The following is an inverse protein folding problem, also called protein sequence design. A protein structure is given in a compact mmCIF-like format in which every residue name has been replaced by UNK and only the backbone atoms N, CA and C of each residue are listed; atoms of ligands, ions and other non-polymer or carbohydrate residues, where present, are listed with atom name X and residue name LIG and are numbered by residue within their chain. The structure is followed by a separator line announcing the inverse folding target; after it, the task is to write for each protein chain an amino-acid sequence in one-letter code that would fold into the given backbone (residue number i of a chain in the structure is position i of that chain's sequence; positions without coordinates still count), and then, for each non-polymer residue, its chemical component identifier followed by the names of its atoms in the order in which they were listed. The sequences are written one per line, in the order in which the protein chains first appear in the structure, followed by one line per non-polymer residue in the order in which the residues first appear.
data_IF_696570049911
#
_entry.id   IF_696570049911
#
_cell.length_a   1.000
_cell.length_b   1.000
_cell.length_c   1.000
_cell.angle_alpha   90.00
_cell.angle_beta   90.00
_cell.angle_gamma   90.00
#
_symmetry.space_group_name_H-M   'P 1'
#
loop_
_entity.id
_entity.type
_entity.pdbx_description
1 polymer ?
#
# COMPACT_ATOMS: atom_id res chain seq x y z
N UNK A 1 7.58 19.14 -27.58
CA UNK A 1 8.82 17.64 -26.78
C UNK A 1 9.01 18.33 -25.69
N UNK A 2 10.15 19.20 -25.63
CA UNK A 2 10.83 20.16 -24.17
C UNK A 2 9.91 20.84 -23.82
N UNK A 3 9.17 21.61 -24.33
CA UNK A 3 7.81 22.07 -23.90
C UNK A 3 6.77 21.87 -23.35
N UNK A 4 6.25 20.24 -23.76
CA UNK A 4 5.37 19.62 -23.07
C UNK A 4 6.39 18.43 -21.68
N UNK A 5 7.18 18.34 -21.44
CA UNK A 5 7.88 17.65 -20.91
C UNK A 5 8.10 18.88 -19.73
N UNK A 6 8.30 20.30 -19.92
CA UNK A 6 8.45 21.09 -18.72
C UNK A 6 7.14 21.26 -18.07
N UNK A 7 5.83 21.40 -18.84
CA UNK A 7 4.81 21.11 -18.14
C UNK A 7 4.14 19.84 -17.58
N UNK A 8 4.26 18.83 -18.07
CA UNK A 8 4.61 17.61 -17.15
C UNK A 8 5.44 17.82 -15.97
N UNK A 9 6.53 18.20 -15.95
CA UNK A 9 7.23 18.45 -14.92
C UNK A 9 6.12 19.20 -13.43
N UNK A 10 5.90 20.70 -14.01
CA UNK A 10 4.99 22.20 -13.29
C UNK A 10 3.67 20.97 -12.74
N UNK A 11 3.44 20.38 -13.28
CA UNK A 11 1.92 19.48 -13.38
C UNK A 11 2.31 18.22 -11.82
N UNK A 12 3.32 17.75 -12.39
CA UNK A 12 4.20 16.75 -11.30
C UNK A 12 4.29 17.65 -9.96
N UNK A 13 4.66 18.93 -9.82
CA UNK A 13 5.23 19.41 -8.91
C UNK A 13 4.02 19.86 -7.85
N UNK A 14 2.95 20.70 -9.13
CA UNK A 14 1.72 20.96 -8.53
C UNK A 14 0.90 19.98 -7.45
N UNK A 15 0.92 18.21 -8.00
CA UNK A 15 0.36 17.78 -7.55
C UNK A 15 0.99 17.58 -5.97
N UNK A 16 2.44 17.39 -5.53
CA UNK A 16 3.15 17.35 -4.71
C UNK A 16 2.87 18.56 -3.85
N UNK A 17 3.14 19.52 -4.20
CA UNK A 17 2.98 21.14 -3.26
C UNK A 17 1.92 21.52 -2.92
N UNK A 18 0.80 21.44 -3.72
CA UNK A 18 -0.10 21.81 -3.51
C UNK A 18 -1.42 20.76 -3.19
N UNK A 19 -1.84 20.17 -4.55
CA UNK A 19 -2.79 19.29 -4.21
C UNK A 19 -2.66 18.11 -2.83
N UNK A 20 -1.91 17.67 -3.13
CA UNK A 20 -1.75 16.67 -1.58
C UNK A 20 -1.45 17.44 -0.52
N UNK A 21 -1.14 18.10 -0.01
CA UNK A 21 -1.59 19.05 1.44
C UNK A 21 -2.81 19.68 1.63
N UNK A 22 -3.09 20.11 0.48
CA UNK A 22 -4.38 20.56 0.68
C UNK A 22 -5.68 19.36 1.50
N UNK A 23 -5.66 18.63 -0.15
CA UNK A 23 -6.60 17.10 0.53
C UNK A 23 -6.17 16.61 1.73
N UNK A 24 -4.59 16.82 2.50
CA UNK A 24 -4.66 16.08 3.68
C UNK A 24 -5.24 17.18 5.15
N UNK A 25 -5.18 18.54 4.32
CA UNK A 25 -6.22 19.68 5.12
C UNK A 25 -7.35 19.07 5.18
N UNK A 26 -8.31 18.99 4.41
CA UNK A 26 -9.48 19.04 3.99
C UNK A 26 -10.01 17.63 4.73
N UNK A 27 -8.68 16.50 4.99
CA UNK A 27 -9.35 15.29 5.24
C UNK A 27 -9.09 15.88 7.50
N UNK A 28 -7.82 16.37 7.19
CA UNK A 28 -8.34 17.06 9.33
C UNK A 28 -9.39 17.82 9.46
N UNK A 29 -9.69 18.61 8.52
CA UNK A 29 -11.01 19.31 8.73
C UNK A 29 -12.24 18.76 8.92
N UNK A 30 -11.88 17.52 8.45
CA UNK A 30 -13.15 16.43 8.53
C UNK A 30 -14.23 17.09 7.21
N UNK A 31 -13.90 18.22 6.27
CA UNK A 31 -14.19 18.20 5.12
C UNK A 31 -14.51 16.81 3.95
N UNK A 32 -13.80 16.05 4.21
CA UNK A 32 -13.78 14.74 3.69
C UNK A 32 -13.73 13.72 4.70
N UNK A 33 -14.15 12.96 4.78
CA UNK A 33 -14.30 11.81 5.99
C UNK A 33 -14.46 10.31 5.64
N UNK A 34 -13.40 9.54 4.96
CA UNK A 34 -13.81 8.15 4.68
C UNK A 34 -13.77 7.54 5.76
N UNK A 35 -14.63 6.79 5.66
CA UNK A 35 -15.11 5.13 6.87
C UNK A 35 -14.36 4.53 6.40
N UNK A 36 -13.89 3.77 5.41
CA UNK A 36 -12.90 2.73 4.72
C UNK A 36 -12.17 3.00 3.43
N UNK A 37 -10.93 2.09 3.30
CA UNK A 37 -10.48 2.00 1.91
C UNK A 37 -10.97 2.34 0.76
N UNK A 38 -12.44 1.79 0.28
CA UNK A 38 -13.56 1.96 -0.70
C UNK A 38 -13.51 3.86 -1.00
N UNK A 39 -14.09 4.41 0.22
CA UNK A 39 -14.49 5.60 0.05
C UNK A 39 -13.22 6.48 0.40
N UNK A 40 -11.92 6.35 0.53
CA UNK A 40 -10.79 6.72 0.85
C UNK A 40 -10.67 7.25 -0.63
N UNK A 41 -10.32 5.98 -1.50
CA UNK A 41 -9.90 5.51 -2.89
C UNK A 41 -10.54 6.40 -3.82
N UNK A 42 -11.88 6.58 -3.27
CA UNK A 42 -13.33 7.51 -4.44
C UNK A 42 -12.77 9.12 -4.26
N UNK A 43 -12.45 9.26 -2.86
CA UNK A 43 -12.36 10.85 -2.72
C UNK A 43 -10.69 11.10 -3.30
N UNK A 44 -9.82 10.09 -3.20
CA UNK A 44 -8.46 10.66 -3.88
C UNK A 44 -9.19 10.92 -5.18
N UNK A 45 -9.46 10.03 -5.79
CA UNK A 45 -9.87 10.08 -7.62
C UNK A 45 -10.94 10.82 -7.21
N UNK A 46 -11.98 11.53 -6.65
CA UNK A 46 -12.84 12.80 -6.89
C UNK A 46 -11.53 14.10 -6.52
N UNK A 47 -10.54 13.98 -5.84
CA UNK A 47 -9.37 15.09 -6.16
C UNK A 47 -8.73 15.22 -7.02
N UNK A 48 -8.66 14.29 -7.82
CA UNK A 48 -7.86 13.56 -9.33
C UNK A 48 -6.46 13.48 -9.01
N UNK A 49 -5.89 13.04 -7.43
CA UNK A 49 -5.01 11.94 -6.58
C UNK A 49 -4.95 10.72 -6.94
N UNK A 50 -3.75 10.05 -7.47
CA UNK A 50 -3.69 8.94 -7.93
C UNK A 50 -3.39 8.22 -6.67
N UNK A 51 -4.22 7.15 -6.36
CA UNK A 51 -4.08 6.34 -5.45
C UNK A 51 -2.18 5.83 -4.92
N UNK A 52 -1.53 5.96 -6.07
CA UNK A 52 0.14 6.21 -5.90
C UNK A 52 0.61 6.63 -4.66
N UNK A 53 -0.32 7.77 -4.29
CA UNK A 53 -0.17 8.51 -3.45
C UNK A 53 -0.76 8.72 -2.01
N UNK A 54 -1.28 7.36 -1.37
CA UNK A 54 -1.77 7.22 -0.71
C UNK A 54 -1.03 6.82 0.69
N UNK A 55 0.57 7.05 0.36
CA UNK A 55 1.94 7.19 1.48
C UNK A 55 2.32 7.85 2.28
N UNK A 56 1.73 9.54 0.77
CA UNK A 56 2.12 10.60 1.15
C UNK A 56 0.86 11.41 1.99
N UNK A 57 -0.39 10.72 1.64
CA UNK A 57 -1.43 11.44 2.85
C UNK A 57 -1.42 10.74 4.07
N UNK A 58 -1.09 9.39 4.10
CA UNK A 58 -0.78 9.12 5.31
C UNK A 58 0.66 9.72 6.18
N UNK A 59 1.52 10.19 5.39
CA UNK A 59 2.51 11.16 6.26
C UNK A 59 1.99 12.02 6.46
N UNK A 60 0.86 12.92 6.25
CA UNK A 60 0.30 14.10 6.56
C UNK A 60 -0.98 13.73 7.43
N UNK A 61 -1.25 12.47 7.80
CA UNK A 61 -2.16 12.28 8.33
C UNK A 61 -2.02 11.55 9.71
N UNK A 62 -0.49 11.33 10.30
CA UNK A 62 0.26 10.50 11.34
C UNK A 62 -0.44 11.09 12.77
N UNK A 63 -0.90 11.95 12.43
CA UNK A 63 -1.35 12.88 14.05
C UNK A 63 -3.37 12.58 14.29
N UNK A 64 -3.48 12.13 13.46
CA UNK A 64 -5.05 11.34 13.11
C UNK A 64 -4.74 9.90 13.28
N UNK A 65 -4.85 8.88 14.20
CA UNK A 65 -4.86 7.76 14.31
C UNK A 65 -5.46 6.86 13.16
N UNK A 66 -7.08 7.06 13.02
CA UNK A 66 -7.92 6.78 12.63
C UNK A 66 -7.71 6.67 11.19
N UNK A 67 -7.02 7.86 10.47
CA UNK A 67 -7.07 8.29 8.88
C UNK A 67 -5.67 7.50 9.09
N UNK A 68 -4.27 7.41 9.62
CA UNK A 68 -3.49 6.73 9.82
C UNK A 68 -2.93 5.15 9.10
N UNK A 69 -4.38 4.62 10.12
CA UNK A 69 -4.38 3.19 9.85
C UNK A 69 -5.02 3.00 8.88
N UNK A 70 -6.49 3.97 8.41
CA UNK A 70 -7.00 3.37 7.05
C UNK A 70 -6.06 3.63 5.86
N UNK A 71 -4.88 4.36 6.03
CA UNK A 71 -4.26 4.61 4.63
C UNK A 71 -3.38 3.48 4.93
N UNK A 72 -3.18 3.11 6.30
CA UNK A 72 -1.95 1.98 5.98
C UNK A 72 -2.74 0.51 6.06
N UNK A 73 -3.99 0.36 6.41
CA UNK A 73 -4.13 -1.28 5.89
C UNK A 73 -5.16 -0.67 4.98
N UNK A 74 -5.11 -0.13 3.50
CA UNK A 74 -5.19 0.30 2.33
C UNK A 74 -4.11 -0.06 1.76
N UNK A 75 -3.34 0.66 2.53
CA UNK A 75 -1.92 0.11 1.28
C UNK A 75 -1.64 -1.16 1.95
N UNK A 76 -1.52 -2.00 2.83
CA UNK A 76 -1.27 -3.29 2.97
C UNK A 76 -2.19 -4.29 2.39
N UNK A 77 -3.29 -4.06 2.29
CA UNK A 77 -4.15 -4.99 1.31
C UNK A 77 -4.36 -4.76 0.37
N UNK A 78 -3.73 -3.58 -0.63
CA UNK A 78 -3.73 -3.97 -2.01
C UNK A 78 -2.47 -4.61 -2.00
N UNK A 79 -1.19 -4.57 -1.40
CA UNK A 79 0.10 -4.83 -1.84
C UNK A 79 -0.08 -6.39 -1.65
N UNK A 80 -1.16 -7.23 -0.09
CA UNK A 80 -1.44 -8.17 -0.20
C UNK A 80 -2.32 -8.85 -0.94
N UNK A 81 -3.25 -8.04 -1.66
CA UNK A 81 -3.96 -9.00 -2.95
C UNK A 81 -3.10 -8.90 -4.22
N UNK A 82 -1.96 -8.56 -4.43
CA UNK A 82 -0.89 -8.22 -5.86
C UNK A 82 -0.12 -9.95 -5.11
N UNK A 83 0.43 -10.07 -4.12
CA UNK A 83 1.06 -10.89 -3.46
C UNK A 83 0.32 -12.35 -3.62
N UNK A 84 -0.76 -12.26 -2.97
CA UNK A 84 -1.55 -13.69 -2.92
C UNK A 84 -2.09 -13.96 -4.12
N UNK A 85 -2.86 -13.31 -5.21
CA UNK A 85 -2.72 -13.75 -6.66
C UNK A 85 -1.81 -14.05 -7.29
N UNK A 86 0.10 -13.41 -7.05
CA UNK A 86 0.58 -14.39 -7.92
C UNK A 86 1.05 -16.10 -7.36
N UNK A 87 0.78 -15.71 -5.94
CA UNK A 87 0.99 -16.84 -5.37
C UNK A 87 -0.18 -18.15 -6.03
N UNK A 88 -1.30 -17.77 -5.96
CA UNK A 88 -2.61 -18.96 -6.30
C UNK A 88 -1.92 -18.60 -7.81
N UNK A 89 -1.70 -18.28 -8.49
CA UNK A 89 -1.09 -18.68 -10.15
C UNK A 89 -0.05 -19.69 -10.05
N UNK A 90 0.54 -19.88 -9.20
CA UNK A 90 1.96 -20.39 -9.13
C UNK A 90 2.07 -21.76 -8.15
N UNK A 91 0.94 -21.89 -7.47
CA UNK A 91 0.50 -23.09 -6.44
C UNK A 91 -0.51 -24.06 -7.47
N UNK A 92 -0.46 -25.02 -7.28
CA UNK A 92 -1.02 -26.31 -7.45
C UNK A 92 -1.80 -26.70 -7.17
N UNK A 93 -3.24 -26.88 -7.51
CA UNK A 93 -4.52 -27.16 -6.86
C UNK A 93 -4.40 -27.71 -5.64
N UNK A 94 -3.85 -28.68 -5.40
CA UNK A 94 -3.67 -29.65 -4.13
C UNK A 94 -2.75 -28.73 -2.73
N UNK A 95 -1.89 -28.19 -3.23
CA UNK A 95 -1.38 -27.01 -2.55
C UNK A 95 -1.61 -26.04 -1.85
N UNK A 96 -2.75 -25.38 -2.69
CA UNK A 96 -3.71 -23.92 -2.03
C UNK A 96 -4.61 -23.96 -1.61
N UNK A 97 -4.58 -24.60 -0.70
CA UNK A 97 -5.12 -24.31 1.03
C UNK A 97 -4.09 -23.94 2.10
N UNK A 98 -2.71 -25.25 1.49
CA UNK A 98 -1.92 -25.05 2.91
C UNK A 98 -0.73 -23.52 2.40
N UNK A 99 -0.78 -22.90 0.80
CA UNK A 99 -0.20 -21.44 0.30
C UNK A 99 -1.13 -20.66 1.14
N UNK A 100 -2.35 -20.45 1.16
CA UNK A 100 -2.70 -19.68 1.46
C UNK A 100 -3.32 -19.40 2.76
N UNK A 101 -2.94 -20.78 3.68
CA UNK A 101 -2.84 -20.06 5.03
C UNK A 101 -1.98 -19.97 5.73
N UNK A 102 -0.48 -20.49 4.65
CA UNK A 102 0.57 -19.73 5.25
C UNK A 102 0.67 -18.41 4.92
N UNK A 103 0.35 -18.21 3.34
CA UNK A 103 0.05 -16.56 3.69
C UNK A 103 -0.50 -15.58 4.13
N UNK A 104 -1.90 -16.21 4.79
CA UNK A 104 -2.51 -15.29 5.86
C UNK A 104 -1.89 -15.78 7.35
N UNK A 105 -1.20 -16.53 7.48
CA UNK A 105 -0.57 -17.15 9.03
C UNK A 105 0.73 -15.94 8.99
N UNK A 106 1.72 -15.56 7.74
CA UNK A 106 2.50 -14.53 7.47
C UNK A 106 2.11 -12.91 7.72
N UNK A 107 0.83 -12.57 7.00
CA UNK A 107 0.20 -11.27 7.19
C UNK A 107 -0.32 -11.03 8.21
N UNK A 108 -1.32 -11.80 8.98
CA UNK A 108 -1.99 -11.94 10.41
C UNK A 108 -1.71 -12.59 11.34
N UNK A 109 -0.61 -12.87 11.43
CA UNK A 109 -0.10 -13.78 12.48
C UNK A 109 0.97 -12.85 13.33
N UNK A 110 1.07 -12.98 14.80
CA UNK A 110 2.12 -12.39 15.17
C UNK A 110 3.46 -13.58 15.06
N UNK A 111 4.66 -13.09 14.78
CA UNK A 111 5.87 -13.81 14.65
C UNK A 111 6.19 -14.37 15.83
N UNK A 112 5.46 -15.69 16.17
CA UNK A 112 5.97 -16.89 16.75
C UNK A 112 6.39 -17.35 16.22
N UNK A 113 8.06 -17.66 16.16
CA UNK A 113 8.39 -18.98 14.98
C UNK A 113 8.32 -20.11 15.63
N UNK A 114 7.13 -20.26 15.01
CA UNK A 114 6.72 -22.13 15.24
C UNK A 114 7.62 -22.44 13.34
N UNK A 115 8.23 -23.56 14.51
CA UNK A 115 9.36 -24.11 13.25
C UNK A 115 8.43 -25.40 12.92
N UNK A 116 7.63 -24.65 12.37
CA UNK A 116 7.21 -26.07 10.70
C UNK A 116 7.94 -27.26 10.35
N UNK A 117 8.04 -28.04 11.06
CA UNK A 117 9.11 -29.40 10.77
C UNK A 117 8.10 -29.63 9.51
N UNK A 118 8.62 -29.00 7.82
CA UNK A 118 8.26 -29.86 6.38
C UNK A 118 9.14 -29.36 5.82
N UNK A 119 10.27 -30.12 5.05
CA UNK A 119 10.96 -29.22 4.69
C UNK A 119 10.32 -29.26 3.04
N UNK A 120 10.22 -27.35 3.12
CA UNK A 120 9.78 -27.47 1.44
C UNK A 120 9.98 -26.08 1.73
N UNK A 121 9.02 -24.88 2.71
CA UNK A 121 8.54 -23.56 2.75
C UNK A 121 10.02 -22.56 3.66
N UNK A 122 11.45 -23.18 3.63
CA UNK A 122 12.46 -22.49 4.40
C UNK A 122 13.11 -21.18 3.64
N UNK A 123 12.08 -20.37 3.10
CA UNK A 123 12.55 -19.39 1.86
C UNK A 123 11.85 -18.02 1.93
N UNK A 124 10.81 -17.86 2.35
CA UNK A 124 9.71 -16.96 1.56
C UNK A 124 9.67 -15.68 3.02
N UNK A 125 8.88 -16.13 4.18
CA UNK A 125 7.95 -15.03 4.96
C UNK A 125 8.86 -13.85 5.52
N UNK A 126 10.29 -13.55 5.50
CA UNK A 126 10.73 -12.27 5.55
C UNK A 126 11.26 -11.46 4.29
N UNK A 127 11.97 -12.31 3.09
CA UNK A 127 12.91 -11.74 2.07
C UNK A 127 11.63 -11.68 0.94
N UNK A 128 10.45 -11.93 0.85
CA UNK A 128 9.70 -11.93 -0.45
C UNK A 128 9.02 -10.40 -0.21
N UNK A 129 8.23 -10.15 0.54
CA UNK A 129 7.90 -8.81 1.49
C UNK A 129 8.78 -7.62 0.61
N UNK A 130 9.59 -7.81 0.60
CA UNK A 130 10.67 -6.67 0.87
C UNK A 130 11.03 -6.13 -0.57
N UNK A 131 11.02 -7.64 -1.67
CA UNK A 131 10.85 -7.59 -3.23
C UNK A 131 9.62 -6.90 -4.04
N UNK A 132 8.41 -6.86 -3.11
CA UNK A 132 7.25 -7.08 -3.71
C UNK A 132 6.72 -5.20 -3.26
N UNK A 133 6.83 -4.81 -2.44
CA UNK A 133 7.34 -3.37 -1.81
C UNK A 133 8.48 -2.72 -3.08
N UNK A 134 9.45 -3.73 -3.53
CA UNK A 134 10.33 -2.78 -4.21
C UNK A 134 9.90 -3.08 -5.67
N UNK A 135 8.64 -4.04 -6.21
CA UNK A 135 8.28 -4.03 -7.53
C UNK A 135 6.83 -3.06 -7.54
N UNK A 136 6.42 -2.48 -6.70
CA UNK A 136 5.79 -1.47 -6.75
C UNK A 136 6.51 -0.37 -6.54
N UNK A 137 7.67 0.18 -6.75
CA UNK A 137 8.52 1.19 -6.75
C UNK A 137 8.04 2.24 -6.96
N UNK A 138 7.03 2.78 -6.42
CA UNK A 138 6.31 4.29 -5.84
C UNK A 138 6.29 4.21 -4.26
N UNK A 139 5.63 3.07 -3.37
CA UNK A 139 4.83 2.66 -2.49
C UNK A 139 5.65 3.16 -1.20
N UNK A 140 7.19 2.90 -1.31
CA UNK A 140 8.01 2.62 -0.37
C UNK A 140 8.99 3.58 -0.09
N UNK A 141 9.18 4.61 -0.92
CA UNK A 141 10.29 5.80 -1.22
C UNK A 141 10.20 7.11 -0.19
N UNK A 142 9.40 6.43 0.68
CA UNK A 142 8.99 8.16 1.88
C UNK A 142 8.73 7.59 3.34
N UNK A 143 9.62 6.70 3.87
CA UNK A 143 10.06 6.44 5.55
C UNK A 143 11.67 6.72 5.90
N UNK A 144 12.64 6.94 4.87
CA UNK A 144 13.59 8.12 5.20
C UNK A 144 14.10 8.86 4.13
N UNK A 145 13.99 10.20 4.42
CA UNK A 145 14.67 11.09 3.73
C UNK A 145 13.43 12.19 2.80
#
# INVERSE_FOLDING_TARGET
IAADEDNVRKVSQYLTDVVLPKFVQDLCTLEVSPMDGQTLTEALHAHGINVRYIGKVAGGTKHLPHLWDLCNNEIVVRSAKHVIKDLLRDTEDHDLAAAISHFLNCLFGRTCRASVSRKEFEGTCAMEWQGIFKKDSTFIYEYEL
#
